data_IF_740951370121
#
_entry.id   IF_740951370121
#
_cell.length_a   1.000
_cell.length_b   1.000
_cell.length_c   1.000
_cell.angle_alpha   90.00
_cell.angle_beta   90.00
_cell.angle_gamma   90.00
#
_symmetry.space_group_name_H-M   'P 1'
#
loop_
_entity.id
_entity.type
_entity.pdbx_description
1 polymer ?
#
# COMPACT_ATOMS: atom_id res chain seq x y z
N UNK A 1 -17.31 16.12 -10.17
CA UNK A 1 -16.32 15.13 -9.35
C UNK A 1 -17.12 15.27 -8.04
N UNK A 2 -17.50 14.37 -7.45
CA UNK A 2 -17.94 14.32 -6.04
C UNK A 2 -16.46 14.81 -5.23
N UNK A 3 -17.06 15.20 -3.85
CA UNK A 3 -16.14 15.76 -3.07
C UNK A 3 -15.22 14.37 -2.55
N UNK A 4 -16.09 13.57 -2.47
CA UNK A 4 -15.48 12.47 -1.96
C UNK A 4 -14.77 11.60 -2.99
N UNK A 5 -14.86 11.12 -4.40
CA UNK A 5 -13.98 11.02 -5.38
C UNK A 5 -12.39 11.44 -5.39
N UNK A 6 -12.85 12.79 -5.28
CA UNK A 6 -11.82 13.78 -5.39
C UNK A 6 -10.47 12.95 -4.07
N UNK A 7 -11.32 12.88 -3.12
CA UNK A 7 -10.70 12.43 -1.92
C UNK A 7 -9.71 11.23 -1.96
N UNK A 8 -11.20 10.47 -2.41
CA UNK A 8 -10.22 8.81 -2.40
C UNK A 8 -9.34 9.00 -3.72
N UNK A 9 -9.27 9.74 -4.58
CA UNK A 9 -7.94 9.44 -5.78
C UNK A 9 -7.09 10.02 -5.12
N UNK A 10 -6.85 11.54 -4.47
CA UNK A 10 -6.08 11.83 -3.56
C UNK A 10 -5.59 10.97 -2.57
N UNK A 11 -6.11 10.16 -1.57
CA UNK A 11 -5.91 8.99 -1.08
C UNK A 11 -4.90 8.10 -1.44
N UNK A 12 -5.30 7.33 -2.90
CA UNK A 12 -5.01 6.42 -3.93
C UNK A 12 -3.32 7.25 -4.09
N UNK A 13 -3.45 8.32 -4.45
CA UNK A 13 -1.75 8.60 -5.21
C UNK A 13 -0.82 8.96 -4.03
N UNK A 14 -1.40 9.53 -2.57
CA UNK A 14 -0.62 9.47 -1.70
C UNK A 14 -0.02 8.15 -0.75
N UNK A 15 -1.14 7.11 -1.02
CA UNK A 15 -0.51 5.57 -0.89
C UNK A 15 0.49 5.51 -1.53
N UNK A 16 0.33 5.35 -3.14
CA UNK A 16 1.63 5.30 -3.91
C UNK A 16 2.48 5.65 -3.67
N UNK A 17 2.39 6.75 -4.04
CA UNK A 17 3.72 7.62 -3.24
C UNK A 17 4.39 7.45 -1.96
N UNK A 18 3.82 7.43 -0.99
CA UNK A 18 4.69 6.71 0.27
C UNK A 18 4.97 5.90 0.40
N UNK A 19 3.61 4.56 -0.35
CA UNK A 19 4.50 3.55 -0.35
C UNK A 19 6.15 3.12 -1.24
N UNK A 20 6.05 3.56 -2.53
CA UNK A 20 6.92 3.94 -3.27
C UNK A 20 8.06 4.40 -2.81
N UNK A 21 8.23 5.85 -2.31
CA UNK A 21 9.14 6.28 -1.04
C UNK A 21 9.93 5.24 -0.30
N UNK A 22 9.58 4.66 0.41
CA UNK A 22 9.20 3.60 1.54
C UNK A 22 10.00 2.26 0.72
N UNK A 23 9.77 1.89 -0.20
CA UNK A 23 10.23 0.95 -0.68
C UNK A 23 11.86 1.34 -1.45
N UNK A 24 11.60 2.42 -2.15
CA UNK A 24 13.03 2.80 -2.91
C UNK A 24 14.01 3.66 -2.37
N UNK A 25 13.20 4.19 -1.13
CA UNK A 25 14.54 4.43 -0.58
C UNK A 25 15.28 4.10 1.13
N UNK A 26 14.39 2.52 0.97
CA UNK A 26 14.89 1.74 1.57
C UNK A 26 16.01 1.00 0.99
N UNK A 27 15.35 0.36 0.05
CA UNK A 27 16.48 -0.16 -1.21
C UNK A 27 18.05 0.29 -1.20
N UNK A 28 17.33 1.78 -1.81
CA UNK A 28 18.99 2.78 -1.89
C UNK A 28 19.94 2.51 -0.63
N UNK A 29 19.38 2.90 0.91
CA UNK A 29 19.98 2.34 1.85
C UNK A 29 20.55 1.18 2.03
N UNK A 30 19.69 -0.17 1.08
CA UNK A 30 20.44 -1.63 1.98
C UNK A 30 19.81 -1.81 3.17
N UNK A 31 19.28 -1.09 4.42
CA UNK A 31 19.08 -1.44 5.31
C UNK A 31 17.27 -0.57 5.51
N UNK A 32 16.78 -1.31 6.41
CA UNK A 32 15.12 -0.79 7.37
C UNK A 32 15.63 0.44 8.20
N UNK A 33 15.42 1.68 7.83
CA UNK A 33 15.52 2.50 9.04
C UNK A 33 14.05 2.82 9.79
N UNK A 34 14.00 3.58 10.68
CA UNK A 34 12.82 4.07 11.41
C UNK A 34 11.84 4.76 10.68
N UNK A 35 12.22 5.57 9.98
CA UNK A 35 11.94 6.80 9.05
C UNK A 35 11.43 5.73 7.81
N UNK A 36 11.64 4.88 7.39
CA UNK A 36 11.15 3.07 6.26
C UNK A 36 9.70 3.16 7.02
N UNK A 37 9.73 2.64 8.18
CA UNK A 37 8.47 2.07 8.74
C UNK A 37 7.38 3.34 8.98
N UNK A 38 8.05 4.35 9.53
CA UNK A 38 6.77 5.26 9.08
C UNK A 38 6.41 5.63 7.84
N UNK A 39 6.57 5.90 6.76
CA UNK A 39 6.14 5.99 5.69
C UNK A 39 5.71 4.94 5.37
N UNK A 40 5.74 3.59 5.78
CA UNK A 40 5.31 2.40 5.20
C UNK A 40 3.48 2.48 5.97
N UNK A 41 3.68 3.10 7.23
CA UNK A 41 2.64 2.74 8.22
C UNK A 41 1.67 4.16 7.36
N UNK A 42 2.07 5.24 6.96
CA UNK A 42 1.77 6.26 6.26
C UNK A 42 0.80 6.08 5.07
N UNK A 43 1.42 5.30 3.97
CA UNK A 43 1.20 4.67 2.77
C UNK A 43 -0.42 3.52 3.43
N UNK A 44 0.05 3.00 4.21
CA UNK A 44 -0.96 2.08 4.65
C UNK A 44 -2.33 2.68 4.77
N UNK A 45 -2.33 3.75 5.68
CA UNK A 45 -3.63 4.61 6.75
C UNK A 45 -4.33 5.13 5.07
N UNK A 46 -3.15 5.88 4.11
CA UNK A 46 -3.73 6.38 2.78
C UNK A 46 -4.55 5.01 1.66
N UNK A 47 -3.95 3.75 1.95
CA UNK A 47 -4.28 3.06 1.18
C UNK A 47 -5.84 2.88 1.74
N UNK A 48 -5.50 2.51 3.30
CA UNK A 48 -7.47 1.94 3.69
C UNK A 48 -8.46 2.92 4.18
N UNK A 49 -8.03 4.35 3.59
CA UNK A 49 -8.96 5.08 3.48
C UNK A 49 -9.07 5.56 2.33
N UNK A 50 -8.72 5.40 1.30
CA UNK A 50 -8.74 5.73 -0.11
C UNK A 50 -9.69 4.41 -0.62
N UNK A 51 -9.67 3.37 0.04
CA UNK A 51 -10.61 2.14 0.27
C UNK A 51 -11.70 2.18 0.48
N UNK A 52 -11.71 2.33 1.41
CA UNK A 52 -12.77 3.16 2.43
C UNK A 52 -13.89 3.80 1.89
N UNK A 53 -12.95 5.40 1.12
CA UNK A 53 -13.95 5.75 0.81
C UNK A 53 -14.57 5.52 -0.54
N UNK A 54 -13.76 4.28 -1.04
CA UNK A 54 -14.19 4.19 -2.42
C UNK A 54 -15.33 2.95 -2.29
N UNK A 55 -15.14 2.49 -1.49
CA UNK A 55 -16.60 1.59 -1.04
C UNK A 55 -17.51 2.45 -0.29
N UNK A 56 -17.60 3.28 -0.05
CA UNK A 56 -18.84 4.26 0.60
C UNK A 56 -19.49 4.75 -1.29
N UNK A 57 -18.89 4.94 -1.72
CA UNK A 57 -18.94 5.47 -3.90
C UNK A 57 -19.64 4.83 -4.32
N UNK A 58 -19.16 3.31 -4.14
CA UNK A 58 -19.07 2.47 -4.81
C UNK A 58 -21.26 2.03 -4.74
N UNK A 59 -21.67 2.27 -3.23
CA UNK A 59 -23.12 1.92 -2.94
C UNK A 59 -23.00 0.83 -2.53
N UNK A 60 -22.86 -0.28 -3.86
CA UNK A 60 -22.79 -1.62 -3.73
C UNK A 60 -21.90 -2.43 -2.38
N UNK A 61 -22.22 -3.40 -1.78
CA UNK A 61 -21.22 -3.63 -0.52
C UNK A 61 -20.07 -4.19 -1.59
N UNK A 62 -19.10 -4.81 -0.96
CA UNK A 62 -17.82 -5.86 -1.65
C UNK A 62 -18.09 -6.61 -2.51
N UNK A 63 -18.12 -6.00 -3.87
CA UNK A 63 -18.49 -7.00 -4.96
C UNK A 63 -17.23 -8.14 -5.17
N UNK A 64 -17.67 -9.37 -5.58
CA UNK A 64 -16.18 -10.24 -5.30
C UNK A 64 -16.32 -10.52 -6.83
N UNK A 65 -15.29 -9.35 -7.66
CA UNK A 65 -14.64 -9.03 -9.12
C UNK A 65 -13.27 -9.27 -8.39
N UNK A 66 -12.35 -9.44 -9.50
CA UNK A 66 -10.95 -9.67 -9.38
C UNK A 66 -10.34 -8.45 -9.06
N UNK A 67 -10.48 -7.26 -9.21
CA UNK A 67 -9.94 -5.74 -8.66
C UNK A 67 -10.27 -6.17 -7.01
N UNK A 68 -11.08 -6.24 -6.37
CA UNK A 68 -11.52 -6.23 -4.97
C UNK A 68 -11.17 -7.44 -4.21
N UNK A 69 -10.76 -8.40 -5.01
CA UNK A 69 -10.07 -9.16 -4.47
C UNK A 69 -8.43 -9.54 -4.25
N UNK A 70 -7.97 -8.85 -5.35
CA UNK A 70 -6.37 -8.52 -5.78
C UNK A 70 -6.12 -7.22 -4.53
N UNK A 71 -7.24 -6.43 -4.45
CA UNK A 71 -7.03 -5.07 -3.41
C UNK A 71 -7.20 -5.72 -1.88
N UNK A 72 -7.71 -5.91 -1.62
CA UNK A 72 -8.14 -6.94 -0.26
C UNK A 72 -6.65 -7.81 0.12
N UNK A 73 -6.19 -8.14 -1.03
CA UNK A 73 -5.12 -9.20 -0.45
C UNK A 73 -4.01 -7.70 -0.71
N UNK A 74 -3.74 -7.22 -1.01
CA UNK A 74 -2.87 -5.91 -1.35
C UNK A 74 -2.83 -5.27 -0.24
N UNK A 75 -3.90 -4.78 0.14
CA UNK A 75 -4.31 -4.06 1.82
C UNK A 75 -3.99 -4.96 2.94
N UNK A 76 -3.57 -6.36 2.72
CA UNK A 76 -3.58 -7.58 3.97
C UNK A 76 -1.49 -7.39 4.04
N UNK A 77 -1.58 -7.78 2.82
CA UNK A 77 -0.25 -7.82 2.26
C UNK A 77 1.02 -6.86 2.79
N UNK A 78 -0.02 -5.16 2.68
CA UNK A 78 1.14 -3.85 2.59
C UNK A 78 0.85 -4.12 4.46
N UNK A 79 -0.30 -4.28 4.98
CA UNK A 79 -0.32 -3.88 6.52
C UNK A 79 0.59 -4.83 6.90
N UNK A 80 0.69 -6.22 6.83
CA UNK A 80 1.49 -7.27 7.20
C UNK A 80 3.13 -6.75 7.11
N UNK A 81 3.79 -6.42 5.78
CA UNK A 81 4.65 -5.03 5.78
C UNK A 81 4.42 -4.47 6.44
N UNK A 82 4.16 -3.28 7.14
CA UNK A 82 4.19 -2.58 7.79
C UNK A 82 5.14 -2.72 9.19
N UNK A 83 4.06 -4.19 9.72
CA UNK A 83 3.95 -4.68 11.06
C UNK A 83 5.02 -5.11 11.11
N UNK A 84 5.61 -5.99 9.72
CA UNK A 84 6.74 -7.05 10.02
C UNK A 84 8.12 -6.04 10.05
N UNK A 85 8.10 -4.43 9.32
CA UNK A 85 9.08 -3.87 9.05
C UNK A 85 9.12 -3.15 10.64
N UNK A 86 8.39 -2.75 11.13
CA UNK A 86 8.44 -2.60 13.19
C UNK A 86 8.45 -3.66 13.83
N UNK A 87 8.70 -4.91 13.55
CA UNK A 87 8.87 -6.01 14.31
C UNK A 87 10.54 -6.63 14.00
N UNK A 88 11.05 -6.13 12.90
CA UNK A 88 12.60 -6.12 12.74
C UNK A 88 13.40 -5.07 13.60
N UNK A 89 12.88 -3.69 13.53
CA UNK A 89 13.35 -2.22 14.15
C UNK A 89 13.43 -2.90 15.33
N UNK A 90 12.10 -3.21 16.51
CA UNK A 90 12.22 -3.12 17.45
C UNK A 90 13.21 -4.73 18.07
N UNK A 91 12.87 -5.30 17.15
CA UNK A 91 14.11 -6.57 17.47
C UNK A 91 15.64 -6.58 17.57
N UNK A 92 15.77 -4.99 16.37
CA UNK A 92 17.51 -5.06 16.13
C UNK A 92 17.85 -6.02 15.23
N UNK A 93 16.93 -6.56 14.85
CA UNK A 93 17.55 -7.98 14.21
C UNK A 93 18.65 -7.43 12.41
N UNK A 94 19.89 -7.48 12.76
CA UNK A 94 20.55 -6.25 11.82
C UNK A 94 20.67 -7.71 10.15
N UNK A 95 20.69 -8.99 10.42
CA UNK A 95 20.60 -9.28 9.31
C UNK A 95 18.80 -9.18 8.72
N UNK A 96 17.89 -9.34 8.99
CA UNK A 96 16.66 -9.15 8.43
C UNK A 96 16.42 -7.46 8.11
N UNK A 97 16.92 -6.58 9.04
CA UNK A 97 16.71 -5.32 8.34
C UNK A 97 17.98 -5.25 6.75
N UNK A 98 18.38 -6.06 6.91
CA UNK A 98 19.28 -5.90 5.34
C UNK A 98 18.75 -6.86 4.25
N UNK A 99 18.51 -7.27 4.62
CA UNK A 99 17.51 -8.45 3.51
C UNK A 99 15.87 -8.18 3.50
N UNK A 100 15.50 -7.44 4.35
CA UNK A 100 13.88 -6.25 4.30
C UNK A 100 13.41 -5.79 2.63
N UNK A 101 14.55 -5.56 2.23
CA UNK A 101 14.17 -4.91 0.77
C UNK A 101 14.02 -5.59 -0.35
N UNK A 102 15.07 -6.78 -0.12
CA UNK A 102 14.18 -7.77 -1.12
C UNK A 102 12.69 -8.36 -1.15
N UNK A 103 12.05 -8.58 0.67
CA UNK A 103 10.77 -8.49 0.56
C UNK A 103 9.82 -7.57 0.19
N UNK A 104 9.98 -6.56 0.05
CA UNK A 104 9.90 -5.07 0.26
C UNK A 104 9.30 -4.65 -1.81
N UNK A 105 10.18 -5.21 -2.29
CA UNK A 105 10.30 -5.45 -3.41
C UNK A 105 9.38 -5.75 -3.99
N UNK A 106 8.78 -7.22 -3.35
CA UNK A 106 8.04 -8.30 -3.92
C UNK A 106 6.27 -7.63 -3.56
N UNK A 107 6.42 -7.24 -2.07
CA UNK A 107 5.26 -6.63 -1.97
C UNK A 107 4.40 -5.26 -2.86
N UNK A 108 5.28 -4.30 -3.20
CA UNK A 108 5.26 -3.47 -3.73
C UNK A 108 4.98 -4.24 -5.23
N UNK A 109 5.30 -4.74 -5.70
CA UNK A 109 4.86 -5.27 -7.65
C UNK A 109 3.47 -5.74 -7.11
N UNK A 110 2.99 -6.58 -6.47
CA UNK A 110 1.69 -7.09 -5.97
C UNK A 110 1.02 -5.99 -5.75
N UNK A 111 1.15 -5.17 -4.91
CA UNK A 111 0.33 -3.97 -4.64
C UNK A 111 0.13 -3.38 -5.74
N UNK A 112 0.71 -3.11 -6.68
CA UNK A 112 0.57 -2.03 -8.05
C UNK A 112 -0.40 -3.03 -9.25
N UNK A 113 -0.43 -4.52 -9.14
CA UNK A 113 -1.38 -4.80 -9.44
C UNK A 113 -3.79 -4.48 -9.64
N UNK A 114 -3.79 -4.50 -8.06
CA UNK A 114 -4.69 -3.67 -7.95
C UNK A 114 -4.90 -2.47 -8.04
N UNK A 115 -4.02 -1.89 -7.92
CA UNK A 115 -4.11 -0.50 -8.14
C UNK A 115 -3.97 -0.09 -9.28
N UNK A 116 -3.11 -0.51 -10.67
CA UNK A 116 -3.60 -0.33 -12.35
C UNK A 116 -5.06 -1.22 -12.85
N UNK A 117 -5.11 -2.42 -12.19
CA UNK A 117 -6.61 -2.92 -12.43
C UNK A 117 -7.81 -1.40 -12.04
N UNK A 118 -7.86 -0.80 -11.19
CA UNK A 118 -8.37 0.29 -10.54
C UNK A 118 -8.83 1.15 -11.59
N UNK A 119 -7.96 1.70 -11.94
CA UNK A 119 -7.24 1.96 -13.01
C UNK A 119 -8.06 2.34 -14.26
N UNK A 120 -7.82 0.80 -15.01
CA UNK A 120 -8.79 0.44 -15.98
C UNK A 120 -10.09 0.60 -15.57
N UNK A 121 -10.70 -0.12 -14.95
CA UNK A 121 -11.68 -0.72 -14.38
C UNK A 121 -12.49 1.13 -14.51
N UNK A 122 -11.94 2.19 -13.71
CA UNK A 122 -12.65 3.57 -13.53
C UNK A 122 -12.62 3.79 -14.88
N UNK A 123 -11.77 3.85 -15.50
CA UNK A 123 -11.85 4.15 -17.38
C UNK A 123 -12.71 3.79 -18.03
N UNK A 124 -13.18 2.61 -18.17
CA UNK A 124 -13.80 1.99 -18.64
C UNK A 124 -15.22 1.89 -18.08
N UNK A 125 -15.72 2.49 -16.84
CA UNK A 125 -17.15 2.87 -16.74
C UNK A 125 -17.65 4.48 -17.07
#
# INVERSE_FOLDING_TARGET
MSTLLIAAISCMVLALTFYTIGVFAERKKGLLLNWHALVFWCGFVFDTAGTTIMSKISGRGFTFNLHSVTGLVALLLMAFHAIWATIILIKKDDKAKQTFHQFSLFVWIAWLVPFVLGIFIGMNQ
#
